data_IF_072937830699
#
_entry.id   IF_072937830699
#
_cell.length_a   1.000
_cell.length_b   1.000
_cell.length_c   1.000
_cell.angle_alpha   90.00
_cell.angle_beta   90.00
_cell.angle_gamma   90.00
#
_symmetry.space_group_name_H-M   'P 1'
#
loop_
_entity.id
_entity.type
_entity.pdbx_description
1 polymer ?
#
# COMPACT_ATOMS: atom_id res chain seq x y z
N UNK A 1 5.66 7.11 -20.24
CA UNK A 1 4.64 8.41 -20.32
C UNK A 1 4.22 8.72 -18.60
N UNK A 2 4.29 9.73 -18.13
CA UNK A 2 3.76 10.56 -17.27
C UNK A 2 2.33 10.46 -17.35
N UNK A 3 1.59 10.27 -16.14
CA UNK A 3 0.25 10.55 -15.86
C UNK A 3 -0.16 11.45 -15.10
N UNK A 4 -1.36 12.21 -15.14
CA UNK A 4 -2.00 13.72 -14.56
C UNK A 4 -2.90 13.24 -13.77
N UNK A 5 -2.76 14.06 -12.93
CA UNK A 5 -3.83 13.97 -11.71
C UNK A 5 -5.41 13.23 -11.95
N UNK A 6 -5.83 14.10 -12.96
CA UNK A 6 -7.31 13.78 -14.22
C UNK A 6 -7.14 12.17 -14.39
N UNK A 7 -6.09 11.75 -14.96
CA UNK A 7 -5.60 10.41 -15.06
C UNK A 7 -6.13 9.53 -14.09
N UNK A 8 -5.20 9.79 -12.85
CA UNK A 8 -4.87 9.18 -12.06
C UNK A 8 -6.69 8.76 -11.28
N UNK A 9 -7.22 9.86 -10.90
CA UNK A 9 -8.77 10.14 -10.38
C UNK A 9 -9.62 8.94 -11.20
N UNK A 10 -9.59 8.72 -12.56
CA UNK A 10 -10.26 7.95 -13.55
C UNK A 10 -9.63 6.40 -12.91
N UNK A 11 -8.30 6.26 -12.69
CA UNK A 11 -8.05 4.89 -12.79
C UNK A 11 -8.34 4.29 -10.59
N UNK A 12 -7.98 5.36 -9.79
CA UNK A 12 -8.11 5.45 -8.55
C UNK A 12 -8.74 6.85 -8.03
N UNK A 13 -10.21 6.77 -8.08
CA UNK A 13 -11.29 7.21 -7.98
C UNK A 13 -11.44 8.35 -6.50
N UNK A 14 -11.10 7.49 -5.36
CA UNK A 14 -10.71 7.06 -3.78
C UNK A 14 -9.52 8.26 -3.60
N UNK A 15 -8.44 8.82 -4.50
CA UNK A 15 -7.29 9.07 -4.59
C UNK A 15 -7.19 10.87 -4.36
N UNK A 16 -8.18 11.18 -4.62
CA UNK A 16 -8.62 12.70 -4.47
C UNK A 16 -7.47 13.59 -3.46
N UNK A 17 -7.51 12.94 -2.44
CA UNK A 17 -7.04 13.75 -1.43
C UNK A 17 -5.45 14.08 -1.35
N UNK A 18 -5.14 12.77 -1.98
CA UNK A 18 -3.47 12.43 -2.04
C UNK A 18 -3.08 12.22 -3.35
N UNK A 19 -4.05 12.78 -4.34
CA UNK A 19 -3.66 13.03 -5.76
C UNK A 19 -2.87 13.84 -6.12
N UNK A 20 -2.69 15.28 -5.35
CA UNK A 20 -1.41 16.21 -5.45
C UNK A 20 0.11 15.70 -4.98
N UNK A 21 0.06 14.53 -4.41
CA UNK A 21 1.16 14.64 -3.90
C UNK A 21 1.89 13.11 -4.41
N UNK A 22 0.57 12.32 -5.15
CA UNK A 22 1.29 11.04 -5.52
C UNK A 22 1.62 11.09 -6.86
N UNK A 23 1.10 11.78 -7.82
CA UNK A 23 1.55 12.09 -8.96
C UNK A 23 2.92 12.35 -9.79
N UNK A 24 3.54 12.89 -9.09
CA UNK A 24 5.08 13.36 -8.74
C UNK A 24 5.62 11.97 -8.67
N UNK A 25 5.21 11.86 -7.41
CA UNK A 25 6.19 10.46 -7.51
C UNK A 25 6.12 9.42 -7.82
N UNK A 26 4.65 8.93 -8.20
CA UNK A 26 4.55 7.75 -9.18
C UNK A 26 5.10 7.94 -10.72
N UNK A 27 5.41 9.24 -11.40
CA UNK A 27 5.90 9.63 -12.73
C UNK A 27 7.06 9.50 -12.41
N UNK A 28 8.04 9.68 -11.07
CA UNK A 28 9.63 10.01 -10.67
C UNK A 28 9.54 8.29 -10.74
N UNK A 29 8.98 7.74 -9.82
CA UNK A 29 9.52 6.01 -9.85
C UNK A 29 8.84 5.11 -11.12
N UNK A 30 7.97 5.38 -12.06
CA UNK A 30 7.39 5.02 -13.56
C UNK A 30 8.70 5.35 -14.27
N UNK A 31 9.22 6.66 -14.14
CA UNK A 31 10.15 6.64 -15.20
C UNK A 31 11.83 5.99 -14.58
N UNK A 32 12.14 5.98 -13.71
CA UNK A 32 13.36 5.24 -12.98
C UNK A 32 12.90 3.78 -13.22
N UNK A 33 12.43 2.92 -13.45
CA UNK A 33 12.10 1.74 -13.04
C UNK A 33 11.73 1.48 -14.60
N UNK A 34 11.90 2.74 -15.37
CA UNK A 34 11.23 2.22 -17.12
C UNK A 34 9.91 1.13 -17.19
N UNK A 35 8.60 1.99 -16.11
CA UNK A 35 7.37 1.42 -16.37
C UNK A 35 6.67 2.75 -17.32
N UNK A 36 7.17 2.08 -18.75
CA UNK A 36 6.61 3.45 -19.31
C UNK A 36 5.76 3.33 -20.55
N UNK A 37 5.56 1.78 -21.02
CA UNK A 37 4.74 1.31 -21.83
C UNK A 37 2.90 1.59 -20.85
N UNK A 38 2.19 1.57 -21.57
CA UNK A 38 0.57 1.52 -20.88
C UNK A 38 0.65 0.46 -20.24
N UNK A 39 0.53 -0.92 -21.23
CA UNK A 39 0.84 -1.91 -20.06
C UNK A 39 0.99 -2.31 -19.25
N UNK A 40 2.45 -1.93 -18.91
CA UNK A 40 3.29 -1.78 -17.62
C UNK A 40 2.33 -0.92 -16.78
N UNK A 41 2.47 0.39 -17.11
CA UNK A 41 1.71 1.64 -16.29
C UNK A 41 0.22 0.92 -15.33
N UNK A 42 -0.56 0.87 -16.07
CA UNK A 42 -1.75 0.27 -16.16
C UNK A 42 -1.77 -1.11 -14.70
N UNK A 43 -0.75 -2.22 -14.96
CA UNK A 43 -0.51 -3.41 -14.10
C UNK A 43 -0.02 -2.54 -13.07
N UNK A 44 1.22 -1.74 -12.63
CA UNK A 44 1.61 -1.07 -11.68
C UNK A 44 0.88 -0.33 -11.06
N UNK A 45 -0.05 0.68 -11.09
CA UNK A 45 -1.53 1.50 -10.86
C UNK A 45 -2.33 0.74 -10.27
N UNK A 46 -2.32 -0.37 -11.06
CA UNK A 46 -3.60 -1.43 -10.11
C UNK A 46 -3.21 -1.99 -9.22
N UNK A 47 -2.07 -2.71 -9.03
CA UNK A 47 -1.24 -3.13 -8.09
C UNK A 47 -0.98 -2.27 -6.89
N UNK A 48 -0.53 -1.43 -6.60
CA UNK A 48 -0.40 0.04 -6.34
C UNK A 48 -1.26 0.88 -5.79
N UNK A 49 -2.40 0.79 -6.41
CA UNK A 49 -3.88 1.11 -5.79
C UNK A 49 -4.51 0.25 -5.02
N UNK A 50 -4.85 -0.98 -5.17
CA UNK A 50 -4.94 -2.61 -4.50
C UNK A 50 -4.27 -2.45 -2.89
N UNK A 51 -3.00 -2.66 -3.15
CA UNK A 51 -1.93 -2.77 -1.70
C UNK A 51 -2.15 -1.59 -0.93
N UNK A 52 -2.54 0.08 -1.47
CA UNK A 52 -2.14 0.95 -0.69
C UNK A 52 -4.05 1.57 -0.29
N UNK A 53 -4.67 0.56 -0.92
CA UNK A 53 -6.00 1.47 -0.41
C UNK A 53 -6.62 3.04 -1.44
N UNK A 54 -6.55 2.76 -3.02
CA UNK A 54 -6.25 4.21 -3.73
C UNK A 54 -5.06 4.76 -3.00
N UNK A 55 -3.61 4.84 -2.65
CA UNK A 55 -2.73 5.52 -2.14
C UNK A 55 -3.19 5.94 -0.40
N UNK A 56 -3.96 5.67 0.04
CA UNK A 56 -4.42 6.31 1.34
C UNK A 56 -3.26 5.46 2.49
N UNK A 57 -3.40 4.42 2.60
CA UNK A 57 -2.42 3.75 3.48
C UNK A 57 -0.93 3.64 2.82
N UNK A 58 -0.20 3.59 3.60
CA UNK A 58 1.26 3.22 3.70
C UNK A 58 1.69 2.82 4.76
N UNK A 59 0.94 2.42 5.68
CA UNK A 59 1.75 1.56 6.91
C UNK A 59 0.24 0.22 6.71
N UNK A 60 0.52 -0.61 6.96
CA UNK A 60 0.18 -2.16 7.23
C UNK A 60 -0.42 -2.09 8.86
N UNK A 61 -2.01 -1.92 8.53
CA UNK A 61 -2.53 -1.86 10.10
C UNK A 61 -2.18 -3.02 11.19
N UNK A 62 -1.89 -4.19 11.06
CA UNK A 62 -1.37 -5.53 11.50
C UNK A 62 -2.59 -6.10 12.12
N UNK A 63 -3.82 -5.91 11.62
CA UNK A 63 -5.35 -6.38 12.09
C UNK A 63 -4.83 -7.94 11.44
N UNK A 64 -4.13 -8.52 12.49
CA UNK A 64 -4.32 -10.17 12.21
C UNK A 64 -4.80 -11.11 13.66
N UNK A 65 -5.00 -11.76 13.66
CA UNK A 65 -5.22 -13.02 14.25
C UNK A 65 -3.92 -13.28 14.85
N UNK A 66 -3.85 -13.72 15.77
CA UNK A 66 -2.36 -14.46 16.89
C UNK A 66 -2.03 -15.40 15.69
N UNK A 67 -2.63 -16.40 15.37
CA UNK A 67 -2.20 -17.79 14.88
C UNK A 67 -1.95 -17.13 13.11
N UNK A 68 -2.42 -15.96 12.64
CA UNK A 68 -1.85 -15.44 11.23
C UNK A 68 -0.66 -14.77 11.47
N UNK A 69 -0.62 -13.95 12.43
CA UNK A 69 0.96 -13.10 13.16
C UNK A 69 1.95 -13.98 13.05
N UNK A 70 1.65 -15.32 14.04
CA UNK A 70 2.89 -16.28 13.77
C UNK A 70 3.24 -16.81 12.57
N UNK A 71 1.71 -17.00 11.60
CA UNK A 71 2.14 -17.74 10.17
C UNK A 71 3.41 -16.54 9.26
N UNK A 72 3.02 -15.41 9.09
CA UNK A 72 3.22 -14.60 8.39
C UNK A 72 4.61 -13.61 9.00
N UNK A 73 4.68 -13.69 10.31
CA UNK A 73 5.56 -13.12 10.86
C UNK A 73 6.20 -13.78 11.85
N UNK A 74 7.11 -15.22 11.70
CA UNK A 74 7.40 -16.50 13.18
C UNK A 74 8.44 -15.72 13.90
N UNK A 75 9.44 -14.89 13.10
CA UNK A 75 10.41 -14.07 14.06
C UNK A 75 10.26 -13.24 14.69
N UNK A 76 8.82 -12.58 14.31
CA UNK A 76 8.83 -10.91 15.39
C UNK A 76 7.70 -11.28 16.49
N UNK A 77 7.14 -12.20 16.30
CA UNK A 77 5.57 -12.78 17.04
C UNK A 77 5.85 -13.81 17.49
N UNK A 78 6.10 -13.95 19.10
CA UNK A 78 5.97 -15.17 19.65
C UNK A 78 4.71 -15.40 20.18
N UNK A 79 4.77 -16.51 21.38
CA UNK A 79 2.71 -16.57 21.48
C UNK A 79 2.26 -16.04 22.41
N UNK A 80 3.16 -15.45 23.27
CA UNK A 80 2.73 -14.63 24.21
C UNK A 80 2.43 -12.38 23.17
N UNK A 81 3.33 -12.20 22.74
CA UNK A 81 3.02 -11.09 21.76
C UNK A 81 1.73 -11.24 21.06
N UNK A 82 2.07 -12.10 20.06
CA UNK A 82 1.02 -12.69 19.22
C UNK A 82 -0.61 -12.41 19.63
N UNK A 83 -0.63 -13.24 20.86
CA UNK A 83 -1.81 -13.40 21.69
C UNK A 83 -2.51 -11.64 22.31
N UNK A 84 -1.17 -10.98 22.92
CA UNK A 84 -1.80 -9.79 23.40
C UNK A 84 -2.10 -8.80 21.95
N UNK A 85 -1.22 -8.87 20.81
CA UNK A 85 -1.56 -7.81 19.64
C UNK A 85 -2.54 -7.81 18.79
N UNK A 86 -3.05 -9.21 18.86
CA UNK A 86 -4.55 -9.98 18.02
C UNK A 86 -5.50 -9.22 18.06
N UNK A 87 -5.79 -8.66 16.53
CA UNK A 87 -6.49 -7.68 16.31
C UNK A 87 -6.47 -6.52 17.27
N UNK A 88 -5.64 -6.06 17.68
CA UNK A 88 -5.14 -4.68 18.32
C UNK A 88 -3.75 -4.50 18.29
N UNK A 89 -3.46 -3.92 16.76
CA UNK A 89 -2.07 -4.02 16.68
C UNK A 89 -1.63 -2.25 16.83
N UNK A 90 -2.67 -1.51 17.55
CA UNK A 90 -2.12 -0.61 18.33
C UNK A 90 -0.83 -0.72 19.65
N UNK A 91 -1.18 -2.12 19.89
CA UNK A 91 -0.48 -2.64 20.95
C UNK A 91 0.75 -2.85 20.61
N UNK A 92 1.34 -3.26 19.60
CA UNK A 92 2.48 -3.50 19.19
C UNK A 92 3.63 -2.67 18.78
N UNK A 93 2.53 -1.67 18.41
CA UNK A 93 3.23 0.00 18.01
C UNK A 93 3.16 1.18 19.43
N UNK A 94 2.80 0.48 20.24
CA UNK A 94 3.07 1.45 21.28
C UNK A 94 4.38 0.83 22.10
#
# INVERSE_FOLDING_TARGET
MPITVQQLLQILSNASQVAGVFVPLLNTAMSQYLIISAKRVAAFMAQAGHGSGPLTRLLEDLYYSADALRKTWPNRFDTGLARATAHKPELYFA
#
